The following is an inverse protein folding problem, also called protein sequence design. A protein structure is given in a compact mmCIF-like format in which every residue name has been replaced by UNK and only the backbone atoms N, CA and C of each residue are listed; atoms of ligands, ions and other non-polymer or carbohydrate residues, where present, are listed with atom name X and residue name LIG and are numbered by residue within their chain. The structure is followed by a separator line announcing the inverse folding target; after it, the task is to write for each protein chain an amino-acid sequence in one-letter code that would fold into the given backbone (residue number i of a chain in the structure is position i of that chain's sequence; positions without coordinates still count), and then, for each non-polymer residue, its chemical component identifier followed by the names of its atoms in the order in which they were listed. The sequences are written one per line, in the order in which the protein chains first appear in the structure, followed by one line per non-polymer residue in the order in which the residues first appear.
data_IF_884432492372
#
_entry.id   IF_884432492372
#
_cell.length_a   1.000
_cell.length_b   1.000
_cell.length_c   1.000
_cell.angle_alpha   90.00
_cell.angle_beta   90.00
_cell.angle_gamma   90.00
#
_symmetry.space_group_name_H-M   'P 1'
#
loop_
_entity.id
_entity.type
_entity.pdbx_description
1 polymer ?
#
# COMPACT_ATOMS: atom_id res chain seq x y z
N UNK A 1 -16.23 -0.08 6.77
CA UNK A 1 -15.16 -0.32 8.10
C UNK A 1 -14.47 1.05 8.07
N UNK A 2 -13.83 1.26 9.29
CA UNK A 2 -12.79 2.73 9.16
C UNK A 2 -11.34 2.02 8.84
N UNK A 3 -10.89 3.20 8.51
CA UNK A 3 -9.53 3.33 7.98
C UNK A 3 -8.45 3.74 9.13
N UNK A 4 -7.99 2.25 9.48
CA UNK A 4 -6.89 2.43 10.67
C UNK A 4 -5.83 3.03 10.03
N UNK A 5 -5.40 3.98 11.24
CA UNK A 5 -3.90 4.96 10.80
C UNK A 5 -2.99 4.41 11.96
N UNK A 6 -2.90 3.67 12.78
CA UNK A 6 -1.74 3.27 13.63
C UNK A 6 -1.56 1.92 12.85
N UNK A 7 -0.23 1.55 13.71
CA UNK A 7 0.68 0.08 12.60
C UNK A 7 -0.36 -0.55 13.72
N UNK A 8 -0.31 -1.80 12.63
CA UNK A 8 -1.60 -2.77 13.06
C UNK A 8 -0.94 -4.20 12.35
N UNK A 9 0.71 -3.85 11.67
CA UNK A 9 1.62 -5.51 11.63
C UNK A 9 2.16 -5.80 12.44
N UNK A 10 2.33 -6.78 12.62
CA UNK A 10 3.15 -7.42 13.64
C UNK A 10 4.43 -7.80 13.41
N UNK A 11 5.22 -7.79 12.00
CA UNK A 11 6.41 -7.47 11.89
C UNK A 11 6.49 -6.25 10.86
N UNK A 12 6.45 -4.79 10.95
CA UNK A 12 6.55 -4.25 9.94
C UNK A 12 7.77 -4.22 9.25
N UNK A 13 8.96 -4.49 9.30
CA UNK A 13 10.05 -4.81 9.25
C UNK A 13 10.53 -5.70 8.08
N UNK A 14 9.77 -6.86 8.63
CA UNK A 14 9.47 -8.02 7.70
C UNK A 14 8.98 -8.13 6.83
N UNK A 15 7.58 -7.00 6.57
CA UNK A 15 6.43 -7.09 5.79
C UNK A 15 7.52 -6.02 4.55
N UNK A 16 8.31 -4.86 4.93
CA UNK A 16 8.87 -4.36 3.84
C UNK A 16 10.33 -5.02 3.57
N UNK A 17 10.45 -5.32 3.95
CA UNK A 17 12.00 -6.74 3.05
C UNK A 17 11.54 -7.28 2.47
N UNK A 18 10.22 -8.23 2.95
CA UNK A 18 9.24 -8.98 1.60
C UNK A 18 8.85 -7.58 0.44
N UNK A 19 8.06 -6.25 0.52
CA UNK A 19 8.31 -5.74 -0.21
C UNK A 19 9.25 -5.32 -1.26
N UNK A 20 10.29 -4.85 -0.48
CA UNK A 20 11.90 -4.53 -1.10
C UNK A 20 12.46 -5.89 -1.64
N UNK A 21 12.27 -7.01 -1.32
CA UNK A 21 12.87 -8.09 -2.58
C UNK A 21 12.03 -8.30 -3.03
N UNK A 22 10.55 -8.40 -3.06
CA UNK A 22 9.69 -8.23 -4.39
C UNK A 22 10.29 -7.13 -5.60
N UNK A 23 10.81 -6.24 -5.06
CA UNK A 23 11.25 -5.01 -5.95
C UNK A 23 12.37 -5.67 -6.54
N UNK A 24 13.43 -6.00 -5.97
CA UNK A 24 14.90 -6.19 -6.21
C UNK A 24 15.88 -6.20 -7.40
N UNK A 25 14.89 -7.01 -8.29
CA UNK A 25 15.11 -7.28 -9.85
C UNK A 25 13.97 -6.58 -11.28
N UNK A 26 13.61 -6.00 -10.22
CA UNK A 26 12.72 -5.21 -11.48
C UNK A 26 13.10 -3.51 -11.60
N UNK A 27 12.78 -2.90 -13.15
CA UNK A 27 13.17 -1.97 -13.34
C UNK A 27 12.51 -1.37 -12.73
N UNK A 28 12.37 0.28 -12.35
CA UNK A 28 11.64 1.01 -12.02
C UNK A 28 9.99 1.28 -12.37
N UNK A 29 10.02 1.54 -13.90
CA UNK A 29 8.39 1.21 -14.12
C UNK A 29 8.02 -0.29 -13.96
N UNK A 30 8.37 -1.42 -13.42
CA UNK A 30 8.23 -2.58 -13.54
C UNK A 30 7.70 -2.61 -11.80
N UNK A 31 8.52 -1.97 -10.70
CA UNK A 31 8.49 -1.81 -9.88
C UNK A 31 7.23 -0.92 -9.45
N UNK A 32 6.72 0.15 -10.37
CA UNK A 32 5.64 1.12 -9.97
C UNK A 32 4.39 0.21 -10.40
N UNK A 33 4.81 -0.70 -11.51
CA UNK A 33 3.50 -1.27 -12.09
C UNK A 33 3.06 -2.35 -11.02
N UNK A 34 4.19 -3.14 -9.76
CA UNK A 34 4.08 -4.31 -8.99
C UNK A 34 3.27 -3.11 -7.73
N UNK A 35 3.68 -1.79 -7.97
CA UNK A 35 3.11 -1.40 -6.47
C UNK A 35 1.36 -0.59 -6.86
N UNK A 36 1.24 -0.70 -7.97
CA UNK A 36 -0.06 -0.60 -8.66
C UNK A 36 -0.91 -1.67 -8.31
N UNK A 37 -0.63 -2.52 -8.58
CA UNK A 37 -1.47 -3.83 -8.80
C UNK A 37 -1.56 -4.48 -7.11
N UNK A 38 -0.71 -4.13 -6.40
CA UNK A 38 -0.59 -4.71 -5.09
C UNK A 38 -1.89 -3.67 -4.52
N UNK A 39 -1.43 -2.12 -4.81
CA UNK A 39 -2.75 -1.38 -4.55
C UNK A 39 -4.13 -1.79 -4.38
N UNK A 40 -4.36 -2.74 -6.18
CA UNK A 40 -5.78 -2.49 -6.80
C UNK A 40 -5.80 -3.96 -5.98
N UNK A 41 -4.90 -5.16 -5.37
CA UNK A 41 -5.63 -6.23 -5.13
C UNK A 41 -5.83 -6.09 -3.36
N UNK A 42 -5.01 -4.90 -2.78
CA UNK A 42 -5.45 -4.57 -1.52
C UNK A 42 -6.83 -3.66 -1.17
N UNK A 43 -7.22 -2.78 -2.60
CA UNK A 43 -8.48 -2.05 -2.87
C UNK A 43 -9.70 -3.25 -3.09
N UNK A 44 -9.21 -4.22 -3.53
CA UNK A 44 -10.65 -4.76 -3.30
C UNK A 44 -10.85 -6.00 -2.59
N UNK A 45 -9.99 -6.29 -1.65
CA UNK A 45 -9.70 -6.45 -0.16
C UNK A 45 -10.86 -5.70 0.89
N UNK A 46 -10.22 -4.30 0.93
CA UNK A 46 -11.24 -3.59 1.53
C UNK A 46 -12.64 -3.44 0.73
N UNK A 47 -12.77 -3.05 -0.31
CA UNK A 47 -14.17 -3.38 -0.81
C UNK A 47 -14.69 -2.19 -0.09
N UNK A 48 -14.89 -0.99 0.09
CA UNK A 48 -15.25 -0.12 0.75
C UNK A 48 -14.22 1.19 0.12
N UNK A 49 -15.38 2.08 -0.71
CA UNK A 49 -15.35 2.87 -1.58
C UNK A 49 -14.82 4.53 -0.81
N UNK A 50 -15.28 4.38 0.66
CA UNK A 50 -15.39 5.45 1.43
C UNK A 50 -14.02 5.59 2.40
N UNK A 51 -13.21 4.46 2.78
CA UNK A 51 -12.29 4.10 3.34
C UNK A 51 -11.14 4.42 2.13
N UNK A 52 -11.52 3.85 0.82
CA UNK A 52 -10.07 4.51 -0.29
C UNK A 52 -10.08 5.55 -0.30
N UNK A 53 -10.89 6.43 -0.45
CA UNK A 53 -11.38 8.02 -0.80
C UNK A 53 -10.46 8.53 0.46
N UNK A 54 -10.60 8.01 2.09
CA UNK A 54 -9.85 8.87 3.21
C UNK A 54 -8.84 8.73 2.75
N UNK A 55 -7.94 7.11 2.68
CA UNK A 55 -6.76 6.76 2.35
C UNK A 55 -6.01 7.64 1.28
N UNK A 56 -6.78 7.67 0.21
CA UNK A 56 -6.14 8.92 -0.98
C UNK A 56 -5.78 10.01 -0.49
N UNK A 57 -6.62 10.55 0.16
CA UNK A 57 -6.33 11.74 0.91
C UNK A 57 -5.57 11.98 1.63
N UNK A 58 -5.43 10.99 2.79
CA UNK A 58 -4.04 11.05 3.40
C UNK A 58 -2.80 11.12 2.98
N UNK A 59 -3.02 9.84 2.22
CA UNK A 59 -1.39 9.52 1.20
C UNK A 59 -1.32 11.16 0.13
N UNK A 60 -1.93 12.02 0.04
CA UNK A 60 -1.97 13.33 -0.81
C UNK A 60 -1.22 14.24 0.77
N UNK A 61 -1.86 13.91 1.63
CA UNK A 61 -1.38 15.21 2.92
C UNK A 61 -0.39 14.83 3.60
N UNK A 62 -0.18 13.93 3.58
CA UNK A 62 1.19 12.99 4.10
C UNK A 62 2.60 13.64 3.01
N UNK A 63 2.91 13.41 2.11
CA UNK A 63 3.29 13.47 0.76
C UNK A 63 3.66 14.91 0.24
N UNK A 64 2.84 15.66 1.16
CA UNK A 64 3.23 17.53 1.16
C UNK A 64 4.29 18.02 2.22
#
# INVERSE_FOLDING_TARGET
MALIRTTQIEDPDGFYEELVGAQRDLSDDQAQRLLAKLVLILANHVGDRRVLSEAIQLAVTSTR
#
